data_IF_095558669367
#
_entry.id   IF_095558669367
#
_cell.length_a   1.000
_cell.length_b   1.000
_cell.length_c   1.000
_cell.angle_alpha   90.00
_cell.angle_beta   90.00
_cell.angle_gamma   90.00
#
_symmetry.space_group_name_H-M   'P 1'
#
loop_
_entity.id
_entity.type
_entity.pdbx_description
1 polymer ?
#
# COMPACT_ATOMS: atom_id res chain seq x y z
N UNK A 1 -18.45 -15.00 8.71
CA UNK A 1 -16.96 -14.48 8.77
C UNK A 1 -16.65 -13.15 8.32
N UNK A 2 -15.76 -12.62 8.55
CA UNK A 2 -15.13 -11.12 8.06
C UNK A 2 -14.47 -11.09 7.16
N UNK A 3 -14.24 -10.98 5.84
CA UNK A 3 -13.35 -11.53 4.83
C UNK A 3 -12.32 -10.13 4.90
N UNK A 4 -11.07 -10.41 4.23
CA UNK A 4 -10.04 -9.31 4.27
C UNK A 4 -10.64 -8.55 3.13
N UNK A 5 -11.38 -8.50 1.88
CA UNK A 5 -11.86 -7.85 0.84
C UNK A 5 -13.14 -6.77 0.97
N UNK A 6 -13.73 -7.11 2.29
CA UNK A 6 -14.23 -5.90 3.07
C UNK A 6 -13.94 -4.65 3.72
N UNK A 7 -12.72 -5.03 4.08
CA UNK A 7 -11.58 -3.69 4.27
C UNK A 7 -10.54 -3.13 3.45
N UNK A 8 -10.88 -3.75 2.37
CA UNK A 8 -10.02 -3.35 1.39
C UNK A 8 -9.85 -1.78 0.61
N UNK A 9 -9.22 -0.96 0.75
CA UNK A 9 -9.70 -0.10 -0.01
C UNK A 9 -9.15 0.21 -1.39
N UNK A 10 -9.99 0.82 -2.19
CA UNK A 10 -8.98 0.94 -3.44
C UNK A 10 -7.87 2.04 -3.67
N UNK A 11 -7.08 2.14 -4.42
CA UNK A 11 -5.88 2.78 -3.79
C UNK A 11 -5.54 3.11 -5.19
N UNK A 12 -4.74 4.70 -5.77
CA UNK A 12 -4.19 4.72 -7.37
C UNK A 12 -3.08 4.56 -7.47
N UNK A 13 -2.30 4.11 -8.75
CA UNK A 13 -1.14 3.70 -9.05
C UNK A 13 0.00 4.62 -9.50
N UNK A 14 1.07 4.92 -9.10
CA UNK A 14 1.92 5.73 -9.46
C UNK A 14 3.00 4.65 -10.04
N UNK A 15 3.62 5.18 -11.57
CA UNK A 15 5.03 4.50 -11.75
C UNK A 15 5.94 4.70 -10.68
N UNK A 16 6.99 3.56 -10.90
CA UNK A 16 7.69 3.37 -10.26
C UNK A 16 8.63 4.75 -10.28
N UNK A 17 8.91 5.60 -11.38
CA UNK A 17 9.56 6.32 -11.54
C UNK A 17 9.54 7.73 -11.63
N UNK A 18 8.06 7.91 -11.06
CA UNK A 18 7.55 9.03 -10.10
C UNK A 18 8.24 9.25 -9.13
N UNK A 19 9.00 10.78 -9.03
CA UNK A 19 9.55 11.32 -7.92
C UNK A 19 8.69 11.22 -6.66
N UNK A 20 9.29 11.48 -5.45
CA UNK A 20 9.04 11.09 -4.35
C UNK A 20 8.09 12.43 -3.92
N UNK A 21 8.47 13.40 -4.49
CA UNK A 21 8.13 15.08 -3.87
C UNK A 21 6.75 14.70 -5.06
N UNK A 22 6.85 14.29 -6.25
CA UNK A 22 5.31 14.24 -7.08
C UNK A 22 4.33 13.30 -6.31
N UNK A 23 5.03 12.19 -6.20
CA UNK A 23 4.08 10.76 -5.42
C UNK A 23 3.47 11.66 -4.45
N UNK A 24 4.31 12.22 -3.21
CA UNK A 24 3.47 13.03 -2.55
C UNK A 24 2.66 14.19 -2.28
N UNK A 25 2.65 14.75 -3.61
CA UNK A 25 1.70 15.79 -4.25
C UNK A 25 0.28 15.38 -4.87
N UNK A 26 0.85 14.34 -5.88
CA UNK A 26 -0.58 13.33 -5.90
C UNK A 26 -1.54 12.86 -4.98
N UNK A 27 -0.87 12.32 -3.92
CA UNK A 27 -1.47 11.09 -3.17
C UNK A 27 -2.36 12.27 -2.07
N UNK A 28 -1.46 13.05 -1.53
CA UNK A 28 -2.26 14.57 -1.16
C UNK A 28 -3.46 15.03 -1.78
N UNK A 29 -3.30 15.36 -3.34
CA UNK A 29 -4.28 16.05 -3.81
C UNK A 29 -5.51 14.77 -4.43
N UNK A 30 -5.42 13.91 -4.38
CA UNK A 30 -6.37 12.62 -4.50
C UNK A 30 -7.14 12.54 -2.70
N UNK A 31 -6.11 13.17 -2.17
CA UNK A 31 -6.95 12.84 -0.53
C UNK A 31 -6.47 10.81 -0.29
N UNK A 32 -5.70 10.54 -0.92
CA UNK A 32 -5.31 9.16 -0.55
C UNK A 32 -4.15 9.15 0.41
N UNK A 33 -4.12 7.93 0.81
CA UNK A 33 -3.07 7.47 2.24
C UNK A 33 -1.68 6.72 1.47
N UNK A 34 -2.04 5.59 0.48
CA UNK A 34 -1.48 5.02 -0.07
C UNK A 34 -1.59 4.82 -1.65
N UNK A 35 -0.99 3.94 -2.44
CA UNK A 35 -0.35 3.55 -3.69
C UNK A 35 0.00 2.80 -4.09
N UNK A 36 -0.11 1.99 -4.90
CA UNK A 36 0.14 0.74 -5.96
C UNK A 36 1.39 1.41 -6.46
N UNK A 37 2.66 0.81 -6.50
CA UNK A 37 3.99 0.93 -7.22
C UNK A 37 3.64 0.24 -8.72
N UNK A 38 3.85 0.76 -9.86
CA UNK A 38 3.77 -0.62 -11.20
C UNK A 38 4.97 0.22 -11.92
N UNK A 39 5.75 -0.89 -12.25
CA UNK A 39 6.94 -0.82 -13.05
C UNK A 39 6.14 -1.69 -14.62
N UNK A 40 6.58 -0.45 -15.56
CA UNK A 40 5.89 -1.25 -16.88
C UNK A 40 4.48 -2.05 -16.66
N UNK A 41 3.82 -2.80 -16.86
CA UNK A 41 2.45 -3.52 -16.60
C UNK A 41 2.20 -4.43 -15.32
N UNK A 42 3.19 -3.88 -14.10
CA UNK A 42 3.54 -4.92 -12.80
C UNK A 42 3.43 -4.17 -11.75
N UNK A 43 2.37 -4.58 -10.93
CA UNK A 43 2.29 -3.52 -9.37
C UNK A 43 3.79 -4.38 -8.68
N UNK A 44 4.42 -3.77 -8.11
CA UNK A 44 5.51 -3.89 -7.47
C UNK A 44 5.66 -3.62 -6.26
N UNK A 45 4.62 -2.73 -5.59
CA UNK A 45 5.06 -2.30 -4.01
C UNK A 45 3.75 -1.62 -3.86
N UNK A 46 3.83 -1.13 -2.50
CA UNK A 46 2.78 -0.18 -1.66
C UNK A 46 3.42 0.83 -1.41
N UNK A 47 3.13 2.28 -2.12
CA UNK A 47 3.54 3.83 -1.12
C UNK A 47 2.80 4.09 -0.39
N UNK A 48 3.44 4.17 0.71
CA UNK A 48 2.66 5.25 1.70
C UNK A 48 2.83 6.59 2.11
N UNK A 49 1.90 7.52 2.15
CA UNK A 49 2.22 9.21 2.38
C UNK A 49 2.87 9.36 3.28
N UNK A 50 2.76 8.76 4.51
CA UNK A 50 3.10 8.73 5.81
C UNK A 50 4.92 9.15 5.80
N UNK A 51 5.29 7.83 4.97
CA UNK A 51 6.96 7.44 4.71
C UNK A 51 7.19 8.04 3.83
N UNK A 52 6.48 9.20 2.98
CA UNK A 52 6.88 9.94 2.15
C UNK A 52 7.02 11.25 2.63
N UNK A 53 6.34 11.73 3.43
CA UNK A 53 6.13 12.82 4.46
C UNK A 53 7.41 12.82 5.52
N UNK A 54 7.96 11.89 6.34
CA UNK A 54 8.63 11.59 7.13
C UNK A 54 10.03 12.07 6.45
N UNK A 55 10.12 11.23 5.29
CA UNK A 55 11.49 12.07 4.20
C UNK A 55 11.27 13.77 3.94
N UNK A 56 10.55 14.32 4.01
CA UNK A 56 9.77 15.22 3.65
C UNK A 56 10.36 15.90 4.94
N UNK A 57 10.42 15.67 6.15
CA UNK A 57 10.62 16.39 7.64
C UNK A 57 12.01 15.97 7.50
N UNK A 58 12.72 15.39 6.92
CA UNK A 58 14.01 14.87 7.42
C UNK A 58 14.56 15.73 6.86
N UNK A 59 14.30 16.57 5.78
CA UNK A 59 14.95 17.42 4.62
C UNK A 59 15.69 16.71 3.56
N UNK A 60 15.22 15.24 3.66
CA UNK A 60 15.92 14.64 2.26
C UNK A 60 14.88 14.96 1.41
N UNK A 61 14.18 16.18 0.75
CA UNK A 61 14.12 16.73 -0.74
C UNK A 61 14.57 15.87 -1.72
N UNK A 62 14.82 14.93 -1.73
CA UNK A 62 15.37 14.73 -3.11
C UNK A 62 14.89 13.89 -4.39
N UNK A 63 15.33 14.00 -5.35
CA UNK A 63 14.57 13.38 -6.22
C UNK A 63 14.73 12.19 -6.54
N UNK A 64 14.84 11.63 -5.33
CA UNK A 64 14.90 10.27 -5.29
C UNK A 64 13.02 9.63 -5.55
N UNK A 65 13.34 8.21 -6.74
CA UNK A 65 11.92 7.55 -7.09
C UNK A 65 10.96 7.10 -5.94
N UNK A 66 9.75 6.94 -6.34
CA UNK A 66 8.50 6.24 -5.37
C UNK A 66 9.47 5.13 -4.80
N UNK A 67 10.00 4.19 -5.93
CA UNK A 67 10.47 3.42 -5.38
C UNK A 67 11.46 2.55 -4.20
N UNK A 68 11.99 3.56 -4.03
CA UNK A 68 12.86 3.87 -3.03
C UNK A 68 12.12 3.80 -1.25
N UNK A 69 11.19 3.80 -1.60
CA UNK A 69 10.18 3.78 -0.30
C UNK A 69 9.33 3.31 -0.24
N UNK A 70 9.08 2.14 -1.00
CA UNK A 70 7.36 1.59 -1.09
C UNK A 70 8.15 0.41 -0.24
N UNK A 71 6.68 -0.37 0.47
CA UNK A 71 7.08 -1.74 0.83
C UNK A 71 6.81 -2.65 -0.17
N UNK A 72 7.29 -3.95 0.12
CA UNK A 72 7.67 -5.21 -0.82
C UNK A 72 6.06 -5.52 -1.13
N UNK A 73 5.58 -5.78 -2.63
CA UNK A 73 4.40 -6.48 -2.23
C UNK A 73 4.25 -7.64 -2.01
N UNK A 74 2.91 -7.76 -1.03
CA UNK A 74 2.29 -8.78 -0.48
C UNK A 74 1.05 -8.77 -1.09
N UNK A 75 0.59 -9.68 -1.14
CA UNK A 75 -1.00 -9.97 -1.77
C UNK A 75 -1.81 -11.26 -0.63
N UNK A 76 -3.10 -11.28 -1.07
CA UNK A 76 -3.71 -11.96 -0.30
C UNK A 76 -5.25 -11.83 -1.00
N UNK A 77 -6.01 -13.06 -0.92
CA UNK A 77 -7.46 -13.46 -1.95
C UNK A 77 -8.18 -12.64 -0.99
N UNK A 78 -9.39 -11.60 -1.64
CA UNK A 78 -10.53 -11.15 -1.07
C UNK A 78 -11.10 -12.22 -0.12
N UNK A 79 -11.44 -13.35 -0.31
CA UNK A 79 -12.29 -14.03 0.63
C UNK A 79 -11.43 -14.80 1.71
N UNK A 80 -10.36 -14.24 2.08
CA UNK A 80 -9.65 -14.62 2.78
C UNK A 80 -9.92 -14.11 3.95
N UNK A 81 -9.44 -14.40 5.51
CA UNK A 81 -9.82 -13.90 6.69
C UNK A 81 -9.44 -12.77 7.06
N UNK A 82 -9.44 -11.64 7.56
CA UNK A 82 -8.49 -10.64 8.27
C UNK A 82 -7.68 -11.50 9.21
N UNK A 83 -8.03 -12.24 9.87
CA UNK A 83 -6.47 -12.87 11.01
C UNK A 83 -5.41 -13.27 9.96
N UNK A 84 -5.66 -13.96 8.86
CA UNK A 84 -4.46 -14.31 7.57
C UNK A 84 -4.26 -13.14 7.04
N UNK A 85 -4.64 -12.06 7.47
CA UNK A 85 -3.64 -10.71 7.00
C UNK A 85 -3.33 -10.35 7.64
N UNK A 86 -3.69 -10.21 8.53
CA UNK A 86 -2.48 -9.77 9.74
C UNK A 86 -1.70 -10.83 10.17
N UNK A 87 -1.42 -11.98 10.08
CA UNK A 87 -0.25 -12.74 9.74
C UNK A 87 0.31 -12.71 9.24
N UNK A 88 0.31 -12.49 7.87
CA UNK A 88 1.07 -12.29 6.29
C UNK A 88 1.79 -10.98 7.04
N UNK A 89 1.32 -9.88 6.77
CA UNK A 89 1.66 -9.19 7.68
C UNK A 89 3.03 -8.88 8.46
N UNK A 90 2.28 -9.38 9.77
CA UNK A 90 3.32 -9.47 10.71
C UNK A 90 4.61 -10.41 10.54
N UNK A 91 4.34 -11.28 9.65
CA UNK A 91 5.33 -12.88 9.29
C UNK A 91 6.27 -11.70 8.40
N UNK A 92 6.13 -11.35 7.62
CA UNK A 92 6.45 -10.27 6.75
C UNK A 92 7.62 -9.18 6.47
N UNK A 93 6.95 -8.67 7.98
CA UNK A 93 7.29 -7.06 8.52
C UNK A 93 6.61 -5.83 7.30
N UNK A 94 5.21 -6.10 6.93
CA UNK A 94 4.82 -5.21 6.21
C UNK A 94 3.51 -4.47 6.61
N UNK A 95 3.21 -3.11 6.64
CA UNK A 95 2.38 -2.49 6.90
C UNK A 95 1.01 -2.56 5.93
N UNK A 96 1.15 -2.66 4.75
CA UNK A 96 -0.17 -2.88 4.22
C UNK A 96 0.15 -4.20 2.96
N UNK A 97 -1.25 -4.62 2.64
CA UNK A 97 -1.12 -5.87 2.14
C UNK A 97 -2.08 -5.38 0.98
N UNK A 98 -1.98 -5.74 -0.47
CA UNK A 98 -2.42 -5.82 -1.78
C UNK A 98 -3.52 -6.97 -1.49
N UNK A 99 -4.85 -6.32 -2.18
CA UNK A 99 -5.88 -7.58 -2.07
C UNK A 99 -6.49 -7.94 -3.68
N UNK A 100 -6.50 -8.84 -3.76
CA UNK A 100 -6.55 -9.58 -4.94
C UNK A 100 -7.81 -10.62 -4.88
N UNK A 101 -9.00 -10.29 -6.48
CA UNK A 101 -9.72 -10.88 -6.40
C UNK A 101 -9.72 -12.78 -6.91
N UNK A 102 -10.26 -13.87 -6.99
CA UNK A 102 -9.53 -15.19 -7.63
C UNK A 102 -8.73 -14.83 -8.74
N UNK A 103 -9.01 -14.59 -9.78
CA UNK A 103 -8.58 -13.96 -10.82
C UNK A 103 -7.07 -13.47 -10.42
N UNK A 104 -6.95 -13.06 -9.29
CA UNK A 104 -5.53 -12.23 -9.37
C UNK A 104 -5.63 -10.73 -9.75
N UNK A 105 -6.90 -9.91 -10.11
CA UNK A 105 -6.76 -8.76 -9.98
C UNK A 105 -6.81 -8.00 -8.77
N UNK A 106 -6.48 -6.35 -9.04
CA UNK A 106 -6.66 -5.76 -7.78
C UNK A 106 -7.68 -5.53 -7.28
N UNK A 107 -8.07 -5.53 -6.02
CA UNK A 107 -9.03 -5.28 -5.17
C UNK A 107 -8.58 -3.41 -4.88
N UNK A 108 -7.55 -3.70 -3.88
CA UNK A 108 -7.13 -2.51 -3.36
C UNK A 108 -6.38 -3.19 -2.30
N UNK A 109 -6.08 -2.26 -1.27
CA UNK A 109 -4.97 -2.31 -0.07
C UNK A 109 -6.19 -2.45 1.19
N UNK A 110 -5.09 -3.03 2.41
CA UNK A 110 -5.68 -2.71 3.22
C UNK A 110 -4.47 -2.81 4.34
N UNK A 111 -4.51 -2.43 5.15
CA UNK A 111 -3.40 -1.65 6.60
C UNK A 111 -3.30 -2.60 7.51
N UNK A 112 -2.30 -3.19 8.31
CA UNK A 112 -2.21 -3.83 9.66
C UNK A 112 -2.87 -2.46 10.81
N UNK A 113 -2.73 -1.65 10.63
CA UNK A 113 -3.28 -0.44 11.05
C UNK A 113 -4.76 -0.33 11.44
N UNK A 114 -5.27 -0.73 10.08
CA UNK A 114 -6.79 -0.74 10.29
C UNK A 114 -7.50 -2.02 10.55
N UNK A 115 -6.73 -3.08 10.59
CA UNK A 115 -7.34 -4.41 10.93
C UNK A 115 -7.38 -4.41 12.47
N UNK A 116 -6.15 -4.01 13.12
CA UNK A 116 -5.92 -3.93 14.52
C UNK A 116 -6.84 -3.57 14.61
N UNK A 117 -7.46 -2.18 14.29
CA UNK A 117 -8.38 -1.06 15.22
C UNK A 117 -9.67 -1.73 14.79
N UNK A 118 -10.03 -2.50 14.10
CA UNK A 118 -11.24 -3.67 13.71
C UNK A 118 -11.74 -4.35 14.42
N UNK A 119 -10.69 -4.86 15.51
CA UNK A 119 -10.44 -6.15 15.81
C UNK A 119 -11.24 -6.03 17.47
N UNK A 120 -11.30 -5.37 17.88
CA UNK A 120 -12.46 -4.57 18.95
C UNK A 120 -13.64 -4.59 18.78
#
# INVERSE_FOLDING_TARGET
MPYIGEVASPAPTLDHQTSSFDATEELILLGQDHAFVKRDDRVIGVACLDNLLEKYKSGDISETSVAEFMEPLIFIKEFECRAKATELMLTNNVEYIAVTTRAGDFVGIASLKQLEKESY
#
